data_IF_902423929192
#
_entry.id   IF_902423929192
#
_cell.length_a   1.000
_cell.length_b   1.000
_cell.length_c   1.000
_cell.angle_alpha   90.00
_cell.angle_beta   90.00
_cell.angle_gamma   90.00
#
_symmetry.space_group_name_H-M   'P 1'
#
loop_
_entity.id
_entity.type
_entity.pdbx_description
1 polymer ?
#
# COMPACT_ATOMS: atom_id res chain seq x y z
N UNK A 1 -30.81 55.00 17.05
CA UNK A 1 -30.35 55.10 15.49
C UNK A 1 -29.03 54.15 16.31
N UNK A 2 -28.19 54.48 17.33
CA UNK A 2 -27.24 53.74 18.05
C UNK A 2 -27.11 52.05 18.14
N UNK A 3 -28.33 51.20 18.62
CA UNK A 3 -28.98 50.23 18.50
C UNK A 3 -28.81 49.28 17.19
N UNK A 4 -28.79 49.80 16.03
CA UNK A 4 -28.65 49.28 14.77
C UNK A 4 -27.35 49.30 13.97
N UNK A 5 -26.51 50.61 14.49
CA UNK A 5 -25.29 50.67 14.09
C UNK A 5 -24.24 49.90 14.88
N UNK A 6 -24.42 49.59 16.39
CA UNK A 6 -23.88 48.85 17.12
C UNK A 6 -23.94 47.18 16.44
N UNK A 7 -25.60 46.71 15.92
CA UNK A 7 -25.60 45.50 15.57
C UNK A 7 -24.93 45.25 14.25
N UNK A 8 -24.39 46.63 13.29
CA UNK A 8 -23.38 46.26 12.19
C UNK A 8 -22.23 46.10 12.59
N UNK A 9 -22.01 46.80 13.39
CA UNK A 9 -20.38 47.05 13.52
C UNK A 9 -20.28 45.23 14.19
N UNK A 10 -21.03 44.93 15.15
CA UNK A 10 -20.79 43.57 15.54
C UNK A 10 -20.72 42.63 14.69
N UNK A 11 -21.54 42.48 13.19
CA UNK A 11 -21.90 41.56 12.79
C UNK A 11 -20.71 41.51 11.81
N UNK A 12 -19.86 42.87 11.32
CA UNK A 12 -19.01 42.96 10.62
C UNK A 12 -17.98 42.33 11.31
N UNK A 13 -17.88 42.32 12.79
CA UNK A 13 -16.51 42.04 13.51
C UNK A 13 -16.84 40.67 13.34
N UNK A 14 -18.11 40.04 13.61
CA UNK A 14 -17.83 38.56 13.31
C UNK A 14 -17.37 37.78 12.07
N UNK A 15 -17.64 38.72 10.69
CA UNK A 15 -17.16 38.60 9.80
C UNK A 15 -15.84 38.53 9.97
N UNK A 16 -14.90 39.53 10.09
CA UNK A 16 -13.72 39.74 9.89
C UNK A 16 -12.95 38.63 10.56
N UNK A 17 -13.34 37.99 11.84
CA UNK A 17 -12.65 36.83 12.89
C UNK A 17 -12.93 35.83 11.63
N UNK A 18 -14.33 35.41 11.47
CA UNK A 18 -14.33 34.05 10.57
C UNK A 18 -13.21 34.10 9.26
N UNK A 19 -12.94 35.31 7.99
CA UNK A 19 -12.15 35.64 7.47
C UNK A 19 -10.66 35.27 7.91
N UNK A 20 -10.52 35.86 9.32
CA UNK A 20 -8.93 35.73 9.67
C UNK A 20 -8.65 34.33 10.16
N UNK A 21 -9.59 33.45 10.35
CA UNK A 21 -9.16 32.09 10.65
C UNK A 21 -8.67 31.50 9.20
N UNK A 22 -9.69 31.90 8.34
CA UNK A 22 -9.57 31.22 6.81
C UNK A 22 -8.24 31.80 6.13
N UNK A 23 -7.88 33.11 6.14
CA UNK A 23 -6.38 33.20 5.78
C UNK A 23 -5.33 32.49 6.32
N UNK A 24 -5.19 32.46 7.84
CA UNK A 24 -4.92 31.38 8.64
C UNK A 24 -4.74 30.60 7.78
N UNK A 25 -5.62 29.23 7.87
CA UNK A 25 -5.60 28.08 7.37
C UNK A 25 -5.22 28.09 6.13
N UNK A 26 -5.72 28.78 5.03
CA UNK A 26 -5.07 28.77 3.74
C UNK A 26 -3.74 29.33 3.46
N UNK A 27 -2.91 30.19 4.37
CA UNK A 27 -1.72 30.27 4.32
C UNK A 27 -1.16 31.42 2.64
N UNK A 28 -2.81 31.86 2.62
CA UNK A 28 -2.60 32.80 0.97
C UNK A 28 -2.52 34.13 1.36
N UNK A 29 -1.47 34.36 0.52
CA UNK A 29 -1.32 36.04 0.34
C UNK A 29 -2.87 36.31 0.09
N UNK A 30 -3.50 36.32 -1.00
CA UNK A 30 -4.07 37.52 -1.53
C UNK A 30 -5.66 37.21 -0.64
N UNK A 31 -5.91 35.82 0.24
CA UNK A 31 -6.60 35.98 1.60
C UNK A 31 -6.37 37.01 2.65
N UNK A 32 -5.15 37.22 2.80
CA UNK A 32 -4.49 37.89 3.84
C UNK A 32 -4.89 39.78 3.10
N UNK A 33 -4.49 39.37 2.24
CA UNK A 33 -4.38 40.95 1.79
C UNK A 33 -6.38 41.27 1.41
N UNK A 34 -7.16 40.82 1.34
CA UNK A 34 -8.56 40.88 1.22
C UNK A 34 -8.73 41.18 2.77
N UNK A 35 -8.32 40.21 3.89
CA UNK A 35 -8.91 40.53 4.69
C UNK A 35 -8.30 41.78 5.73
N UNK A 36 -6.98 42.36 5.62
CA UNK A 36 -6.72 43.49 5.92
C UNK A 36 -7.31 44.87 5.16
N UNK A 37 -8.20 44.66 4.34
CA UNK A 37 -8.28 45.32 3.42
C UNK A 37 -9.78 45.55 3.90
N UNK A 38 -10.83 44.46 4.46
CA UNK A 38 -12.20 44.45 4.80
C UNK A 38 -11.73 45.24 6.25
N UNK A 39 -10.83 44.76 6.97
CA UNK A 39 -10.79 45.27 8.50
C UNK A 39 -10.49 46.93 8.21
N UNK A 40 -9.64 47.30 7.06
CA UNK A 40 -9.82 48.76 6.74
C UNK A 40 -10.95 49.24 6.98
N UNK A 41 -11.71 48.71 6.04
CA UNK A 41 -13.33 49.25 5.82
C UNK A 41 -14.11 49.15 6.91
N UNK A 42 -14.02 47.93 7.92
CA UNK A 42 -14.60 48.14 8.75
C UNK A 42 -14.56 48.95 10.04
N UNK A 43 -12.92 49.40 10.44
CA UNK A 43 -12.57 50.40 10.98
C UNK A 43 -12.78 52.25 10.53
N UNK A 44 -12.67 52.05 9.31
CA UNK A 44 -13.41 53.34 8.58
C UNK A 44 -14.74 53.43 9.02
N UNK A 45 -15.72 52.94 9.10
CA UNK A 45 -17.05 52.81 9.42
C UNK A 45 -17.27 52.73 10.85
N UNK A 46 -16.51 52.25 11.93
CA UNK A 46 -16.45 52.39 13.17
C UNK A 46 -15.79 53.83 13.87
N UNK A 47 -15.10 54.66 12.81
CA UNK A 47 -13.96 55.76 13.23
C UNK A 47 -15.02 56.83 13.35
N UNK A 48 -16.13 56.87 12.04
CA UNK A 48 -16.77 57.98 11.45
C UNK A 48 -18.24 57.24 11.49
N UNK A 49 -19.19 58.05 12.59
CA UNK A 49 -20.47 58.32 12.93
C UNK A 49 -21.40 58.94 11.72
N UNK A 50 -20.81 59.97 10.80
CA UNK A 50 -21.69 60.47 10.06
C UNK A 50 -21.57 59.33 9.27
N UNK A 51 -21.02 58.22 8.45
CA UNK A 51 -21.24 57.33 7.64
C UNK A 51 -22.40 56.44 7.85
N UNK A 52 -23.38 56.41 6.80
CA UNK A 52 -24.56 55.39 6.32
C UNK A 52 -23.95 54.27 6.97
N UNK A 53 -24.15 53.54 8.22
CA UNK A 53 -23.49 52.18 8.00
C UNK A 53 -24.56 50.63 7.73
N UNK A 54 -25.65 51.30 6.92
CA UNK A 54 -25.95 50.20 6.22
C UNK A 54 -24.94 49.62 5.11
N UNK A 55 -24.18 50.93 4.21
CA UNK A 55 -23.38 50.61 3.40
C UNK A 55 -22.04 49.77 3.75
N UNK A 56 -22.00 49.32 5.12
CA UNK A 56 -20.93 48.51 5.43
C UNK A 56 -21.62 46.92 5.56
N UNK A 57 -23.17 46.73 5.85
CA UNK A 57 -23.81 45.65 5.58
C UNK A 57 -23.63 45.59 4.09
N UNK A 58 -23.72 46.30 3.01
CA UNK A 58 -24.17 45.53 1.74
C UNK A 58 -22.61 45.13 1.29
N UNK A 59 -21.88 46.17 2.13
CA UNK A 59 -20.58 45.67 1.24
C UNK A 59 -19.60 43.94 1.82
N UNK A 60 -20.36 43.93 3.17
CA UNK A 60 -20.00 42.29 3.19
C UNK A 60 -21.28 41.57 2.85
N UNK A 61 -22.23 41.89 2.51
CA UNK A 61 -23.25 41.16 1.98
C UNK A 61 -22.72 40.81 -0.04
N UNK A 62 -22.27 42.03 -0.25
CA UNK A 62 -21.72 41.91 -1.70
C UNK A 62 -20.14 41.33 -2.21
N UNK A 63 -19.33 41.83 -0.66
CA UNK A 63 -18.14 40.91 -1.25
C UNK A 63 -17.16 40.04 0.15
N UNK A 64 -17.83 39.93 0.78
CA UNK A 64 -17.08 39.43 2.29
C UNK A 64 -17.95 37.98 2.44
N UNK A 65 -19.36 37.97 1.97
CA UNK A 65 -19.99 36.74 2.83
C UNK A 65 -20.10 35.71 1.56
N UNK A 66 -19.79 35.23 0.58
CA UNK A 66 -19.72 34.51 -0.36
C UNK A 66 -18.59 34.05 -0.56
N UNK A 67 -17.45 35.28 -0.47
CA UNK A 67 -15.98 34.79 -0.44
C UNK A 67 -15.81 33.53 1.10
N UNK A 68 -16.42 34.27 2.11
CA UNK A 68 -16.13 33.43 3.56
C UNK A 68 -16.79 32.07 3.09
N UNK A 69 -18.01 32.09 2.62
CA UNK A 69 -18.77 30.72 2.56
C UNK A 69 -17.95 29.89 0.96
N UNK A 70 -17.82 30.22 -0.06
CA UNK A 70 -16.55 29.40 -0.93
C UNK A 70 -15.18 29.06 0.07
N UNK A 71 -14.76 29.76 0.58
CA UNK A 71 -13.56 29.72 1.05
C UNK A 71 -13.86 28.41 2.67
N UNK A 72 -14.85 28.06 3.06
CA UNK A 72 -15.52 26.92 3.87
C UNK A 72 -15.66 26.04 3.41
N UNK A 73 -16.20 26.20 2.10
CA UNK A 73 -16.57 24.52 1.26
C UNK A 73 -15.35 24.57 1.13
N UNK A 74 -14.23 24.59 0.63
CA UNK A 74 -12.95 24.63 0.15
C UNK A 74 -12.79 23.72 1.01
N UNK A 75 -12.16 24.39 2.44
CA UNK A 75 -11.64 23.54 3.71
C UNK A 75 -12.19 22.83 4.24
N UNK A 76 -13.77 22.63 3.99
CA UNK A 76 -14.35 21.75 4.22
C UNK A 76 -14.13 19.96 3.45
N UNK A 77 -13.85 20.73 1.93
CA UNK A 77 -13.43 19.34 1.21
C UNK A 77 -12.42 18.95 1.26
N UNK A 78 -11.10 19.63 1.39
CA UNK A 78 -9.46 19.94 1.42
C UNK A 78 -9.70 18.81 3.25
N UNK A 79 -10.53 18.87 3.95
CA UNK A 79 -10.09 18.02 5.58
C UNK A 79 -10.93 16.49 4.92
N UNK A 80 -11.92 16.87 4.52
CA UNK A 80 -12.80 14.90 3.87
C UNK A 80 -11.86 14.32 3.32
N UNK A 81 -11.05 15.05 1.82
CA UNK A 81 -10.29 14.51 1.25
C UNK A 81 -8.70 13.66 2.35
N UNK A 82 -8.29 14.46 3.09
CA UNK A 82 -7.49 14.49 3.70
C UNK A 82 -7.65 13.35 4.97
N UNK A 83 -9.37 13.24 5.12
CA UNK A 83 -9.45 11.87 6.03
C UNK A 83 -9.64 10.65 4.99
N UNK A 84 -9.95 10.88 4.19
CA UNK A 84 -9.92 9.80 3.29
C UNK A 84 -8.62 9.41 2.67
N UNK A 85 -7.65 9.89 2.38
CA UNK A 85 -5.57 9.92 2.63
C UNK A 85 -5.36 9.10 3.84
N UNK A 86 -5.62 9.45 4.86
CA UNK A 86 -5.39 8.88 6.04
C UNK A 86 -5.72 7.67 6.61
N UNK A 87 -7.36 7.36 6.02
CA UNK A 87 -7.80 5.67 6.32
C UNK A 87 -7.18 4.82 5.22
N UNK A 88 -6.92 5.16 3.81
CA UNK A 88 -5.87 4.41 2.84
C UNK A 88 -4.59 4.40 3.67
N UNK A 89 -4.32 5.25 4.59
CA UNK A 89 -2.81 5.48 5.00
C UNK A 89 -2.63 4.19 5.83
N UNK A 90 -3.52 4.01 6.50
CA UNK A 90 -4.06 3.17 8.09
C UNK A 90 -4.26 1.84 7.44
N UNK A 91 -5.14 1.56 6.60
CA UNK A 91 -5.18 0.05 5.72
C UNK A 91 -4.30 -0.25 5.04
N UNK A 92 -3.43 0.65 4.55
CA UNK A 92 -1.78 0.73 3.92
C UNK A 92 -0.85 -0.22 4.90
N UNK A 93 -1.08 0.33 5.85
CA UNK A 93 0.22 -0.18 6.68
C UNK A 93 -0.52 -1.36 7.59
N UNK A 94 -1.73 -1.74 8.05
CA UNK A 94 -2.36 -2.69 8.46
C UNK A 94 -1.91 -3.91 7.48
N UNK A 95 -1.89 -3.47 6.24
CA UNK A 95 -1.75 -4.75 5.50
C UNK A 95 -0.29 -5.02 5.32
N UNK A 96 0.96 -4.48 5.00
CA UNK A 96 2.12 -4.29 5.40
C UNK A 96 2.26 -5.27 6.88
N UNK A 97 1.67 -5.13 7.84
CA UNK A 97 1.85 -5.69 9.38
C UNK A 97 1.59 -6.99 9.04
N UNK A 98 0.61 -7.19 8.53
CA UNK A 98 0.01 -8.54 8.07
C UNK A 98 0.52 -9.19 7.66
N UNK A 99 1.70 -8.91 5.92
CA UNK A 99 2.92 -9.12 5.81
C UNK A 99 3.93 -9.84 6.42
N UNK A 100 3.86 -8.83 7.29
CA UNK A 100 5.53 -8.97 8.32
C UNK A 100 5.49 -10.14 8.94
N UNK A 101 3.89 -10.26 9.75
CA UNK A 101 3.93 -11.44 11.20
C UNK A 101 3.73 -13.29 9.98
N UNK A 102 3.81 -12.64 8.83
CA UNK A 102 3.75 -14.49 8.02
C UNK A 102 5.09 -14.62 7.47
N UNK A 103 6.24 -13.21 7.93
CA UNK A 103 7.48 -13.64 6.64
C UNK A 103 8.40 -14.46 7.67
N UNK A 104 8.45 -15.90 6.80
CA UNK A 104 9.77 -17.00 7.34
C UNK A 104 11.15 -16.30 6.68
N UNK A 105 11.94 -16.30 7.78
CA UNK A 105 13.18 -15.69 7.71
C UNK A 105 14.09 -16.74 6.41
N UNK A 106 14.96 -16.36 5.67
CA UNK A 106 16.05 -16.85 4.90
C UNK A 106 16.49 -18.06 6.00
N UNK A 107 17.46 -17.18 7.30
CA UNK A 107 18.19 -17.82 7.75
C UNK A 107 17.70 -18.91 8.68
N UNK A 108 16.17 -18.88 8.76
CA UNK A 108 15.57 -19.89 9.52
C UNK A 108 14.81 -20.99 7.77
N UNK A 109 14.89 -21.07 7.12
CA UNK A 109 14.79 -22.07 5.66
C UNK A 109 16.28 -22.18 5.85
N UNK A 110 17.56 -21.77 5.39
CA UNK A 110 18.69 -22.44 5.45
C UNK A 110 19.33 -23.23 6.41
N UNK A 111 18.32 -23.53 7.71
CA UNK A 111 18.82 -24.17 8.94
C UNK A 111 18.21 -25.13 8.82
N UNK A 112 16.51 -25.14 8.26
CA UNK A 112 15.81 -26.26 8.50
C UNK A 112 15.57 -26.84 7.23
N UNK A 113 16.48 -26.63 5.76
CA UNK A 113 16.81 -27.41 4.62
C UNK A 113 17.75 -28.21 5.04
N UNK A 114 19.39 -27.87 5.76
CA UNK A 114 20.14 -28.78 5.73
C UNK A 114 19.73 -29.84 7.22
N UNK A 115 18.44 -29.73 7.98
CA UNK A 115 17.61 -30.59 9.07
C UNK A 115 17.05 -31.74 7.93
N UNK A 116 16.63 -30.78 6.92
CA UNK A 116 15.55 -31.65 5.74
C UNK A 116 16.42 -32.70 5.12
N UNK A 117 17.88 -32.31 4.36
CA UNK A 117 18.63 -32.87 4.03
C UNK A 117 18.90 -34.77 5.02
N UNK A 118 19.41 -34.08 6.14
CA UNK A 118 20.07 -35.15 6.88
C UNK A 118 18.29 -36.20 7.60
N UNK A 119 17.34 -35.48 7.41
CA UNK A 119 16.01 -37.00 7.70
C UNK A 119 15.99 -36.86 6.52
N UNK A 120 16.02 -36.86 5.19
CA UNK A 120 15.87 -37.87 4.23
C UNK A 120 16.99 -38.75 3.83
N UNK A 121 18.12 -38.24 3.97
CA UNK A 121 19.63 -39.64 4.11
C UNK A 121 19.19 -40.47 5.06
N UNK A 122 18.72 -40.18 6.47
CA UNK A 122 18.69 -40.82 7.66
C UNK A 122 17.39 -41.99 6.90
N UNK A 123 16.57 -41.39 5.79
CA UNK A 123 15.45 -41.93 5.70
C UNK A 123 15.74 -42.97 4.53
N UNK A 124 15.81 -42.93 3.96
CA UNK A 124 16.60 -43.96 2.58
C UNK A 124 17.65 -44.70 3.10
N UNK A 125 18.53 -44.49 4.09
CA UNK A 125 19.26 -45.42 4.69
C UNK A 125 18.50 -46.40 5.36
N UNK A 126 17.74 -46.12 5.96
CA UNK A 126 16.27 -47.08 6.47
C UNK A 126 15.67 -47.94 5.72
N UNK A 127 15.06 -47.18 4.51
CA UNK A 127 14.42 -47.41 3.61
C UNK A 127 15.19 -48.56 2.23
N UNK A 128 16.55 -48.58 2.53
CA UNK A 128 17.62 -49.45 2.11
C UNK A 128 17.70 -50.70 3.29
N UNK A 129 17.47 -50.68 4.01
CA UNK A 129 17.70 -51.30 5.27
C UNK A 129 16.45 -52.39 4.88
N UNK A 130 14.87 -51.78 5.07
CA UNK A 130 13.89 -51.92 5.22
C UNK A 130 13.33 -52.66 3.73
N UNK A 131 14.15 -52.59 2.68
CA UNK A 131 14.04 -53.53 1.00
C UNK A 131 14.93 -54.53 1.44
N UNK A 132 15.86 -54.44 2.18
CA UNK A 132 17.00 -55.77 1.95
C UNK A 132 16.84 -56.71 2.96
N UNK A 133 15.99 -56.31 4.00
CA UNK A 133 15.83 -57.02 5.14
C UNK A 133 13.79 -57.44 5.13
N UNK A 134 13.73 -57.46 4.21
CA UNK A 134 11.99 -57.33 3.54
C UNK A 134 11.33 -57.31 5.37
N UNK A 135 11.55 -56.01 5.72
CA UNK A 135 11.29 -55.71 7.04
C UNK A 135 9.98 -54.88 6.99
N UNK A 136 9.00 -54.93 7.84
CA UNK A 136 7.70 -54.27 8.17
C UNK A 136 7.92 -52.85 8.64
N UNK A 137 9.00 -51.90 9.10
CA UNK A 137 9.51 -51.10 10.34
C UNK A 137 9.46 -50.04 8.69
N UNK A 138 8.61 -48.94 9.62
CA UNK A 138 8.67 -47.39 8.92
C UNK A 138 9.87 -47.14 8.72
N UNK A 139 10.17 -46.08 7.40
CA UNK A 139 11.78 -46.31 7.09
C UNK A 139 11.84 -44.47 7.64
N UNK A 140 10.53 -43.83 7.97
CA UNK A 140 11.10 -42.24 7.20
C UNK A 140 11.21 -41.70 9.05
N UNK A 141 11.64 -40.56 8.83
CA UNK A 141 11.77 -39.72 10.22
C UNK A 141 10.14 -38.98 10.47
N UNK A 142 10.32 -38.91 11.81
CA UNK A 142 9.03 -38.21 12.12
C UNK A 142 8.38 -36.66 11.42
N UNK A 143 7.72 -37.07 11.01
CA UNK A 143 7.23 -35.00 10.44
C UNK A 143 7.78 -34.97 9.27
N UNK A 144 8.52 -35.97 7.85
CA UNK A 144 9.67 -35.67 7.38
C UNK A 144 8.70 -34.62 5.70
N UNK A 145 7.46 -34.56 5.93
CA UNK A 145 6.61 -33.42 5.26
C UNK A 145 6.56 -32.05 6.22
N UNK A 146 6.95 -31.47 7.07
CA UNK A 146 6.71 -30.95 8.04
C UNK A 146 7.36 -29.72 6.87
N UNK A 147 8.60 -29.75 6.66
CA UNK A 147 9.73 -28.91 5.75
C UNK A 147 9.18 -28.36 4.66
N UNK A 148 8.76 -29.32 4.11
CA UNK A 148 7.97 -28.52 2.62
C UNK A 148 6.47 -27.98 2.53
N UNK A 149 5.58 -28.43 3.64
CA UNK A 149 4.41 -28.02 4.06
C UNK A 149 4.83 -26.04 4.39
N UNK A 150 6.05 -26.27 5.19
CA UNK A 150 5.84 -24.32 5.86
C UNK A 150 6.79 -23.64 4.83
N UNK A 151 7.74 -24.20 3.90
CA UNK A 151 8.22 -23.51 3.42
C UNK A 151 7.85 -23.74 1.74
N UNK A 152 7.03 -24.53 1.48
CA UNK A 152 7.01 -24.23 -0.16
C UNK A 152 5.82 -23.30 -0.73
N UNK A 153 4.89 -22.45 0.35
CA UNK A 153 4.83 -20.95 -0.32
C UNK A 153 5.59 -19.89 -0.83
N UNK A 154 6.70 -19.76 0.21
CA UNK A 154 7.44 -19.14 0.06
C UNK A 154 9.06 -18.93 -0.30
N UNK A 155 9.43 -20.18 -0.64
CA UNK A 155 10.67 -20.59 -1.07
C UNK A 155 10.83 -21.76 -2.03
N UNK A 156 9.80 -22.26 -2.41
CA UNK A 156 9.90 -22.68 -3.61
C UNK A 156 9.42 -22.80 -4.58
N UNK A 157 10.06 -22.72 -5.95
CA UNK A 157 10.20 -22.09 -7.38
C UNK A 157 8.45 -22.68 -8.09
N UNK A 158 8.01 -22.23 -8.45
CA UNK A 158 6.90 -22.30 -9.11
C UNK A 158 7.01 -23.22 -10.41
N UNK A 159 6.62 -24.51 -10.52
CA UNK A 159 6.73 -24.93 -11.84
C UNK A 159 5.06 -24.99 -12.50
N UNK A 160 5.03 -25.34 -13.96
CA UNK A 160 3.76 -26.00 -14.46
C UNK A 160 3.53 -27.47 -13.96
N UNK A 161 2.02 -27.32 -13.90
CA UNK A 161 1.48 -29.08 -14.60
C UNK A 161 2.28 -29.91 -14.93
N UNK A 162 2.11 -29.70 -15.95
CA UNK A 162 2.72 -30.09 -16.97
C UNK A 162 4.42 -31.04 -16.84
N UNK A 163 5.25 -29.72 -16.45
CA UNK A 163 6.65 -30.53 -16.19
C UNK A 163 6.21 -31.19 -14.47
N UNK A 164 5.68 -30.74 -13.82
CA UNK A 164 5.80 -31.86 -12.56
C UNK A 164 5.12 -32.61 -12.76
N UNK A 165 4.28 -33.38 -13.72
CA UNK A 165 3.74 -34.40 -13.81
C UNK A 165 4.51 -34.86 -14.95
N UNK A 166 5.63 -34.65 -16.10
CA UNK A 166 7.09 -34.88 -16.49
C UNK A 166 8.30 -35.50 -15.57
N UNK A 167 8.14 -34.72 -14.32
CA UNK A 167 9.02 -35.18 -12.98
C UNK A 167 8.18 -36.09 -12.57
N UNK A 168 7.46 -36.35 -12.31
CA UNK A 168 7.05 -37.48 -11.54
C UNK A 168 6.77 -39.03 -12.49
N UNK A 169 6.95 -38.84 -13.62
CA UNK A 169 6.60 -39.83 -14.39
C UNK A 169 7.51 -41.06 -14.67
N UNK A 170 7.23 -42.28 -14.09
CA UNK A 170 8.40 -43.30 -14.12
C UNK A 170 7.45 -45.02 -14.57
N UNK A 171 8.95 -45.40 -14.79
CA UNK A 171 8.06 -47.15 -15.13
C UNK A 171 8.11 -47.63 -13.89
N UNK A 172 7.09 -48.41 -13.83
CA UNK A 172 7.20 -49.31 -12.61
C UNK A 172 8.09 -50.56 -12.53
N UNK A 173 8.55 -50.98 -13.83
CA UNK A 173 9.43 -52.44 -13.49
C UNK A 173 11.19 -51.65 -13.38
N UNK A 174 10.74 -50.62 -13.08
CA UNK A 174 12.17 -49.85 -12.61
C UNK A 174 12.68 -49.14 -11.42
N UNK A 175 11.51 -49.89 -10.51
CA UNK A 175 11.03 -49.41 -9.10
C UNK A 175 11.29 -50.43 -8.31
N UNK A 176 11.94 -49.81 -6.59
CA UNK A 176 11.10 -51.08 -5.68
C UNK A 176 9.97 -50.01 -4.85
N UNK A 177 9.53 -51.25 -4.52
CA UNK A 177 7.97 -51.00 -3.75
C UNK A 177 7.98 -51.46 -2.47
N UNK A 178 7.83 -50.43 -1.39
CA UNK A 178 7.17 -51.09 -0.11
C UNK A 178 6.09 -50.52 0.23
N UNK A 179 5.36 -50.99 1.23
CA UNK A 179 3.94 -50.24 1.99
C UNK A 179 4.04 -48.82 2.30
N UNK A 180 5.09 -48.16 2.18
CA UNK A 180 5.90 -46.66 2.79
C UNK A 180 6.28 -46.04 1.42
N UNK A 181 6.85 -46.55 0.58
CA UNK A 181 7.31 -45.67 0.02
C UNK A 181 8.00 -46.62 -1.65
N UNK A 182 8.29 -45.54 -2.97
CA UNK A 182 8.70 -45.77 -4.00
C UNK A 182 10.15 -45.33 -4.58
N UNK A 183 11.14 -46.06 -4.96
CA UNK A 183 12.31 -45.56 -5.43
C UNK A 183 12.40 -46.03 -6.54
N UNK A 184 13.46 -45.43 -7.14
CA UNK A 184 14.43 -45.86 -8.79
C UNK A 184 15.05 -46.99 -8.26
N UNK A 185 15.56 -48.27 -8.98
CA UNK A 185 16.22 -49.26 -8.41
C UNK A 185 18.04 -48.35 -8.64
N UNK A 186 18.03 -48.08 -9.76
CA UNK A 186 19.34 -47.24 -10.14
C UNK A 186 19.79 -46.24 -9.26
N UNK A 187 18.58 -45.37 -8.83
CA UNK A 187 19.13 -44.57 -7.42
C UNK A 187 19.14 -45.07 -6.17
N UNK A 188 18.36 -46.27 -6.02
CA UNK A 188 18.62 -46.52 -4.26
C UNK A 188 20.78 -47.55 -4.42
N UNK A 189 20.88 -47.93 -5.77
CA UNK A 189 22.29 -48.30 -5.98
C UNK A 189 23.20 -47.38 -5.76
N UNK A 190 22.85 -46.19 -6.20
CA UNK A 190 23.92 -45.04 -6.19
C UNK A 190 23.85 -44.24 -5.38
N UNK A 191 22.91 -44.16 -4.39
CA UNK A 191 22.45 -43.75 -3.11
C UNK A 191 23.09 -44.45 -1.74
N UNK A 192 23.12 -45.81 -1.89
CA UNK A 192 23.99 -46.87 -1.54
C UNK A 192 25.09 -46.94 -1.50
N UNK A 193 25.89 -46.33 -3.42
CA UNK A 193 27.49 -46.68 -3.10
C UNK A 193 28.10 -45.16 -2.59
N UNK A 194 27.14 -44.22 -2.70
CA UNK A 194 27.80 -42.85 -1.81
C UNK A 194 27.26 -42.55 -0.41
N UNK A 195 26.92 -44.13 0.53
CA UNK A 195 26.36 -43.96 1.80
C UNK A 195 25.02 -42.59 2.06
N UNK A 196 24.38 -42.40 0.91
CA UNK A 196 23.16 -41.73 1.35
C UNK A 196 23.46 -40.21 1.77
N UNK A 197 24.80 -39.95 0.95
CA UNK A 197 24.94 -38.37 1.39
C UNK A 197 24.52 -37.53 0.53
N UNK A 198 23.37 -36.50 0.83
CA UNK A 198 22.57 -35.64 -0.02
C UNK A 198 22.73 -34.31 0.61
N UNK A 199 22.45 -32.94 -0.47
CA UNK A 199 21.85 -32.01 0.41
C UNK A 199 20.99 -31.48 -0.55
N UNK A 200 19.66 -30.36 0.40
CA UNK A 200 18.62 -30.34 -0.35
C UNK A 200 19.46 -29.32 -1.72
N UNK A 201 19.09 -29.21 -2.91
CA UNK A 201 19.52 -28.19 -3.97
C UNK A 201 17.82 -27.46 -3.97
N UNK A 202 16.91 -27.57 -4.44
CA UNK A 202 15.76 -26.69 -4.46
C UNK A 202 14.10 -27.21 -4.23
N UNK A 203 13.40 -26.64 -3.69
CA UNK A 203 12.25 -27.06 -3.81
C UNK A 203 11.08 -26.52 -4.94
N UNK A 204 10.56 -27.77 -5.61
CA UNK A 204 9.23 -26.60 -6.73
C UNK A 204 8.02 -27.39 -6.14
N UNK A 205 6.92 -26.19 -6.79
CA UNK A 205 5.51 -26.27 -6.29
C UNK A 205 4.65 -26.20 -7.96
N UNK A 206 3.56 -26.82 -7.66
CA UNK A 206 2.56 -26.96 -8.82
C UNK A 206 1.12 -26.72 -7.70
N UNK A 207 0.62 -25.46 -7.78
CA UNK A 207 -0.57 -25.32 -6.92
C UNK A 207 -0.23 -25.93 -5.41
N UNK A 208 -0.65 -27.15 -4.79
CA UNK A 208 -0.53 -27.56 -3.83
C UNK A 208 0.53 -29.08 -4.09
N UNK A 209 0.93 -29.55 -4.86
CA UNK A 209 1.85 -30.23 -5.25
C UNK A 209 3.11 -29.94 -4.99
N UNK A 210 3.93 -30.37 -4.63
CA UNK A 210 5.66 -30.08 -3.83
C UNK A 210 6.24 -31.07 -4.34
N UNK A 211 7.77 -30.75 -5.12
CA UNK A 211 8.88 -31.66 -4.87
C UNK A 211 10.03 -30.91 -4.44
N UNK A 212 10.90 -31.71 -3.45
CA UNK A 212 12.49 -31.57 -3.28
C UNK A 212 12.93 -32.39 -3.44
N UNK A 213 13.90 -31.89 -4.22
CA UNK A 213 15.27 -31.88 -5.26
C UNK A 213 16.34 -31.59 -4.18
N UNK A 214 17.26 -32.66 -4.80
CA UNK A 214 18.47 -33.24 -3.83
C UNK A 214 19.86 -33.27 -4.92
N UNK A 215 20.66 -33.02 -4.17
CA UNK A 215 22.16 -33.42 -5.31
C UNK A 215 23.02 -34.08 -3.95
N UNK A 216 23.07 -35.33 -4.61
CA UNK A 216 24.09 -35.77 -4.07
C UNK A 216 25.60 -35.12 -4.17
N UNK A 217 26.19 -35.56 -3.02
CA UNK A 217 27.26 -34.84 -2.66
C UNK A 217 28.77 -35.33 -3.22
N UNK A 218 28.46 -36.58 -3.91
CA UNK A 218 30.15 -37.33 -4.26
C UNK A 218 29.71 -37.57 -6.11
N UNK A 219 28.68 -37.15 -6.59
CA UNK A 219 28.26 -37.10 -8.14
C UNK A 219 27.37 -35.98 -8.46
N UNK A 220 27.68 -35.36 -9.65
CA UNK A 220 26.74 -34.48 -10.12
C UNK A 220 25.73 -34.96 -10.76
N UNK A 221 24.34 -35.74 -9.72
CA UNK A 221 23.20 -36.13 -9.91
C UNK A 221 22.09 -35.77 -8.88
N UNK A 222 21.17 -35.78 -9.46
CA UNK A 222 19.56 -34.68 -8.96
C UNK A 222 18.89 -36.07 -8.58
N UNK A 223 18.17 -35.85 -7.29
CA UNK A 223 17.13 -37.03 -7.02
C UNK A 223 16.07 -36.24 -6.50
N UNK A 224 14.73 -36.01 -6.87
CA UNK A 224 13.66 -35.50 -6.34
C UNK A 224 12.68 -36.87 -5.39
N UNK A 225 12.14 -36.37 -4.50
CA UNK A 225 11.58 -36.70 -3.44
C UNK A 225 10.03 -36.00 -3.68
N UNK A 226 9.00 -37.06 -3.79
CA UNK A 226 7.29 -36.06 -3.85
C UNK A 226 7.16 -36.49 -2.01
N UNK A 227 6.41 -36.14 -1.39
CA UNK A 227 5.69 -35.84 -0.29
C UNK A 227 4.67 -36.43 -0.08
N UNK A 228 4.20 -36.35 -1.59
CA UNK A 228 2.99 -36.74 -1.35
C UNK A 228 2.12 -38.34 -1.33
N UNK A 229 3.45 -38.74 -2.48
CA UNK A 229 3.13 -40.39 -2.06
C UNK A 229 4.50 -41.21 -1.68
N UNK A 230 5.45 -40.18 -0.83
CA UNK A 230 7.10 -40.49 -0.70
C UNK A 230 7.88 -41.56 -1.69
N UNK A 231 7.70 -40.67 -3.15
CA UNK A 231 8.18 -40.98 -4.46
C UNK A 231 9.52 -40.55 -4.73
N UNK A 232 11.07 -41.06 -5.21
CA UNK A 232 12.53 -41.17 -5.30
C UNK A 232 12.59 -41.75 -6.57
N UNK A 233 12.75 -40.44 -7.35
CA UNK A 233 13.21 -40.49 -8.89
C UNK A 233 14.61 -39.83 -8.76
N UNK A 234 15.49 -40.08 -9.95
CA UNK A 234 16.85 -39.13 -10.06
C UNK A 234 15.80 -38.13 -11.40
N UNK A 235 16.36 -37.22 -10.88
CA UNK A 235 15.88 -35.88 -11.47
C UNK A 235 16.91 -35.15 -12.87
N UNK A 236 16.60 -34.43 -13.88
CA UNK A 236 17.12 -34.01 -14.80
C UNK A 236 17.10 -32.61 -14.49
N UNK A 237 18.20 -31.89 -14.22
CA UNK A 237 18.23 -30.56 -13.77
C UNK A 237 17.66 -29.76 -15.47
N UNK A 238 18.79 -30.02 -16.30
CA UNK A 238 18.25 -29.38 -17.69
C UNK A 238 17.20 -28.92 -17.44
N UNK A 239 16.32 -29.97 -17.23
CA UNK A 239 14.43 -29.85 -17.61
C UNK A 239 13.93 -28.67 -16.06
N UNK A 240 15.29 -27.92 -15.31
CA UNK A 240 14.66 -26.75 -14.70
C UNK A 240 15.67 -25.78 -14.73
N UNK A 241 15.97 -25.34 -16.57
CA UNK A 241 16.51 -24.34 -17.00
C UNK A 241 15.70 -22.92 -17.37
N UNK A 242 14.45 -23.41 -17.26
CA UNK A 242 13.52 -22.67 -18.27
C UNK A 242 12.56 -22.05 -16.72
N UNK A 243 12.70 -21.82 -15.41
CA UNK A 243 12.20 -21.64 -14.64
C UNK A 243 12.37 -20.52 -13.68
N UNK A 244 11.27 -19.80 -13.53
CA UNK A 244 11.37 -18.62 -13.07
C UNK A 244 11.82 -18.77 -11.64
N UNK A 245 13.43 -18.31 -11.55
CA UNK A 245 14.35 -18.72 -10.49
C UNK A 245 13.85 -17.06 -8.99
N UNK A 246 13.07 -16.10 -9.54
CA UNK A 246 12.54 -15.59 -8.43
C UNK A 246 11.47 -16.26 -7.41
N UNK A 247 12.08 -16.17 -6.11
CA UNK A 247 11.18 -17.10 -5.45
C UNK A 247 10.22 -15.95 -4.96
N UNK A 248 8.94 -16.24 -4.14
CA UNK A 248 7.66 -15.61 -3.81
C UNK A 248 8.24 -14.35 -2.29
N UNK A 249 9.30 -14.89 -1.78
CA UNK A 249 10.02 -14.12 -0.90
C UNK A 249 10.15 -12.43 -1.51
N UNK A 250 10.92 -12.46 -2.23
CA UNK A 250 11.95 -11.73 -3.28
C UNK A 250 10.13 -10.80 -3.93
N UNK A 251 9.24 -10.93 -4.44
CA UNK A 251 8.09 -10.65 -4.90
C UNK A 251 7.61 -10.05 -3.46
N UNK A 252 7.15 -10.29 -2.31
CA UNK A 252 6.44 -10.12 -1.39
C UNK A 252 7.60 -8.93 -0.87
N UNK A 253 8.72 -8.82 -0.57
CA UNK A 253 9.50 -7.87 -0.21
C UNK A 253 9.33 -6.74 -1.28
N UNK A 254 9.29 -7.00 -2.65
CA UNK A 254 9.44 -5.89 -3.28
C UNK A 254 7.67 -5.39 -3.26
N UNK A 255 6.96 -5.50 -2.95
CA UNK A 255 5.48 -5.46 -2.95
C UNK A 255 5.36 -4.66 -1.90
N UNK A 256 6.45 -4.94 -0.68
CA UNK A 256 5.95 -4.46 1.14
C UNK A 256 7.08 -3.16 0.74
N UNK A 257 8.04 -2.82 0.09
CA UNK A 257 8.79 -1.93 -0.15
C UNK A 257 7.55 -0.58 -1.08
N UNK A 258 7.16 -1.51 -1.88
CA UNK A 258 5.97 -0.60 -2.83
C UNK A 258 5.18 0.24 -1.88
N UNK A 259 4.30 -0.58 -1.38
CA UNK A 259 3.29 0.07 -0.49
C UNK A 259 3.71 0.88 0.72
N UNK A 260 4.91 0.71 1.44
CA UNK A 260 5.82 1.47 2.36
C UNK A 260 6.40 3.03 1.35
N UNK A 261 6.76 2.91 0.41
CA UNK A 261 6.96 4.06 -0.34
C UNK A 261 5.77 5.01 -0.86
N UNK A 262 5.12 4.56 -1.43
CA UNK A 262 2.77 5.28 -1.33
C UNK A 262 3.18 5.57 -0.78
N UNK A 263 2.87 5.06 0.98
CA UNK A 263 2.02 5.83 2.28
C UNK A 263 3.31 6.84 2.68
N UNK A 264 4.72 6.73 2.48
CA UNK A 264 5.81 7.70 2.79
C UNK A 264 5.10 9.00 1.98
N UNK A 265 4.90 8.83 0.76
CA UNK A 265 4.53 9.82 0.00
C UNK A 265 3.02 10.30 0.46
N UNK A 266 2.12 9.75 0.49
CA UNK A 266 0.87 10.02 0.61
C UNK A 266 0.96 10.96 2.05
N UNK A 267 1.65 10.47 2.92
CA UNK A 267 2.31 11.13 4.30
C UNK A 267 2.34 12.67 4.09
N UNK A 268 3.83 12.65 3.21
CA UNK A 268 4.40 14.21 2.33
C UNK A 268 3.04 14.70 1.85
N UNK A 269 2.27 14.64 1.07
CA UNK A 269 1.58 14.78 0.49
C UNK A 269 0.20 15.60 1.47
N UNK A 270 -0.12 15.06 2.34
CA UNK A 270 -1.52 15.56 3.22
C UNK A 270 -1.19 16.96 3.27
N UNK A 271 -0.19 17.19 3.74
CA UNK A 271 0.27 18.80 3.94
C UNK A 271 0.08 19.77 3.06
N UNK A 272 0.37 19.51 2.48
CA UNK A 272 -0.06 19.89 0.75
C UNK A 272 -1.91 20.04 0.60
N UNK A 273 -1.93 19.26 0.96
CA UNK A 273 -3.64 18.72 0.53
C UNK A 273 -4.81 19.55 1.14
N UNK A 274 -3.78 19.93 2.57
CA UNK A 274 -4.96 20.49 3.54
C UNK A 274 -5.32 21.83 3.12
N UNK A 275 -4.46 22.58 2.40
CA UNK A 275 -4.39 24.04 1.27
C UNK A 275 -4.44 24.47 0.44
N UNK A 276 -4.59 23.30 -0.11
CA UNK A 276 -4.73 23.65 -1.75
C UNK A 276 -5.36 24.13 -2.24
N UNK A 277 -5.70 24.98 -2.82
CA UNK A 277 -6.89 25.75 -3.74
C UNK A 277 -6.77 25.40 -5.25
N UNK A 278 -7.79 25.41 -5.94
CA UNK A 278 -7.43 25.49 -7.53
C UNK A 278 -7.45 26.66 -8.18
N UNK A 279 -6.67 26.91 -9.26
CA UNK A 279 -6.51 28.18 -9.65
C UNK A 279 -7.23 28.93 -9.88
N UNK A 280 -8.49 28.38 -10.48
CA UNK A 280 -9.47 29.12 -10.63
C UNK A 280 -9.90 30.40 -9.63
N UNK A 281 -9.97 29.64 -8.48
CA UNK A 281 -10.33 30.13 -7.21
C UNK A 281 -9.35 31.13 -6.86
N UNK A 282 -7.56 30.95 -7.00
CA UNK A 282 -6.61 32.07 -6.88
C UNK A 282 -7.28 33.08 -7.70
N UNK A 283 -7.35 33.28 -9.43
CA UNK A 283 -7.76 33.95 -10.15
C UNK A 283 -9.06 34.59 -9.60
N UNK A 284 -9.99 33.97 -9.12
CA UNK A 284 -11.22 34.95 -8.53
C UNK A 284 -10.74 35.69 -7.49
N UNK A 285 -10.08 35.31 -6.55
CA UNK A 285 -9.63 35.69 -4.98
C UNK A 285 -8.64 37.60 -5.90
N UNK A 286 -7.78 37.35 -6.65
CA UNK A 286 -6.99 38.61 -7.29
C UNK A 286 -8.73 39.56 -7.87
N UNK A 287 -9.44 38.72 -8.39
CA UNK A 287 -10.21 39.66 -9.29
C UNK A 287 -11.25 40.65 -8.16
N UNK A 288 -11.54 40.07 -6.83
CA UNK A 288 -11.99 40.34 -5.77
C UNK A 288 -11.04 41.49 -5.40
N UNK A 289 -9.82 41.07 -4.86
CA UNK A 289 -9.21 41.95 -4.02
C UNK A 289 -8.65 43.18 -4.96
N UNK A 290 -9.10 43.16 -6.33
CA UNK A 290 -8.51 44.34 -7.36
C UNK A 290 -9.92 45.57 -6.83
N UNK A 291 -11.12 44.42 -7.07
CA UNK A 291 -12.39 45.27 -7.00
C UNK A 291 -12.47 45.93 -5.16
N UNK A 292 -11.92 45.26 -4.73
CA UNK A 292 -11.78 45.99 -3.34
C UNK A 292 -10.79 47.25 -3.20
N UNK A 293 -9.75 47.23 -3.66
CA UNK A 293 -8.94 48.15 -3.90
C UNK A 293 -9.35 49.36 -4.63
N UNK A 294 -9.82 48.95 -6.08
CA UNK A 294 -10.31 49.88 -6.84
C UNK A 294 -11.93 51.09 -6.13
N UNK A 295 -12.14 50.14 -4.75
CA UNK A 295 -13.73 51.24 -4.02
C UNK A 295 -12.52 52.32 -3.41
N UNK A 296 -13.07 53.65 -3.88
CA UNK A 296 -12.62 54.38 -3.32
C UNK A 296 -13.75 54.96 -2.79
N UNK A 297 -13.86 54.92 -1.40
CA UNK A 297 -14.48 54.77 -0.12
C UNK A 297 -15.21 56.17 -0.14
N UNK A 298 -14.96 57.02 -0.29
CA UNK A 298 -15.18 58.64 -0.45
C UNK A 298 -15.55 59.41 -1.31
N UNK A 299 -15.50 57.96 -2.86
CA UNK A 299 -15.96 58.97 -3.75
C UNK A 299 -17.43 58.38 -4.32
N UNK A 300 -17.51 56.84 -4.46
CA UNK A 300 -18.40 55.92 -4.37
C UNK A 300 -19.71 55.74 -3.60
N UNK A 301 -19.92 56.57 -2.64
CA UNK A 301 -20.64 56.28 -1.56
C UNK A 301 -22.23 56.82 -2.09
N UNK A 302 -22.38 57.68 -3.11
CA UNK A 302 -23.49 57.60 -4.19
C UNK A 302 -23.61 56.57 -4.99
N UNK A 303 -22.86 55.57 -5.50
CA UNK A 303 -22.91 54.69 -6.39
C UNK A 303 -23.11 53.15 -6.17
N UNK A 304 -23.20 52.73 -5.01
CA UNK A 304 -23.16 51.39 -4.21
C UNK A 304 -25.03 51.30 -4.61
N UNK A 305 -25.36 50.99 -5.42
CA UNK A 305 -26.12 50.81 -6.23
C UNK A 305 -25.68 49.65 -7.42
N UNK A 306 -26.40 48.61 -7.13
CA UNK A 306 -25.92 47.94 -8.55
C UNK A 306 -24.61 47.22 -8.87
N UNK A 307 -24.25 45.54 -7.82
CA UNK A 307 -23.13 45.18 -8.33
C UNK A 307 -23.77 43.54 -7.95
N UNK A 308 -24.80 43.20 -7.23
CA UNK A 308 -25.03 42.06 -6.25
C UNK A 308 -24.70 40.44 -7.05
N UNK A 309 -24.95 40.29 -8.17
CA UNK A 309 -25.09 38.98 -9.36
C UNK A 309 -23.89 38.37 -9.32
N UNK A 310 -22.65 39.18 -9.82
CA UNK A 310 -21.66 38.20 -10.46
C UNK A 310 -21.28 36.60 -9.54
N UNK A 311 -21.20 37.03 -7.96
CA UNK A 311 -20.39 35.86 -7.45
C UNK A 311 -21.74 34.80 -7.76
N UNK A 312 -22.63 34.77 -6.72
CA UNK A 312 -23.99 34.49 -7.34
C UNK A 312 -23.86 33.88 -8.58
N UNK A 313 -24.16 34.21 -9.41
CA UNK A 313 -24.55 33.30 -10.83
C UNK A 313 -22.98 32.49 -11.12
N UNK A 314 -22.01 33.27 -10.34
CA UNK A 314 -20.55 31.64 -10.75
C UNK A 314 -20.44 31.07 -9.74
N UNK A 315 -20.81 31.25 -8.34
CA UNK A 315 -21.24 30.15 -7.72
C UNK A 315 -22.29 28.95 -8.56
N UNK A 316 -23.38 29.11 -8.93
CA UNK A 316 -24.01 28.17 -9.11
C UNK A 316 -23.52 27.44 -10.82
N UNK A 317 -22.44 27.84 -11.40
CA UNK A 317 -21.84 27.50 -12.75
C UNK A 317 -20.98 25.87 -12.26
N UNK A 318 -20.09 26.20 -11.44
CA UNK A 318 -19.11 24.74 -11.49
C UNK A 318 -19.07 24.25 -10.31
N UNK A 319 -20.74 23.40 -10.59
CA UNK A 319 -20.53 22.08 -9.18
C UNK A 319 -20.63 21.00 -10.69
N UNK A 320 -20.31 20.54 -11.01
CA UNK A 320 -20.78 19.54 -11.62
C UNK A 320 -18.98 18.41 -11.53
#
# INVERSE_FOLDING_TARGET
>A
MDENRLNILNESNRMLSKLQLLSVFFEDELIYKIYLRTQVIHKLFETNPELDINKLELFHLQFTASLVDLLRKIKKNNEANVSLVFDEIELTREMIDKMEDNQLSEQSYKIDQQRQALKINLSLRKLYQVLSDNSADYPFSKNINAFSLRYAPDFFFNINPELYTELINYNYNDTYHNTYATIQRKLMGILNKYAFRSEFYCGLKAGNLVLEVYRLLDEDRHFLFSPANNLFLFCDVDKLDGIDRSNNLSRKERLMHELQNKTNKLQSDVTAMKTQMPAEIKSLLAENYKKLNDINFLQNISEIDVQANILKSMLNTDII
#
